data_IF_034451541587
#
_entry.id   IF_034451541587
#
_cell.length_a   1.000
_cell.length_b   1.000
_cell.length_c   1.000
_cell.angle_alpha   90.00
_cell.angle_beta   90.00
_cell.angle_gamma   90.00
#
_symmetry.space_group_name_H-M   'P 1'
#
loop_
_entity.id
_entity.type
_entity.pdbx_description
1 polymer ?
#
# COMPACT_ATOMS: atom_id res chain seq x y z
N UNK A 1 -7.69 -3.33 15.46
CA UNK A 1 -7.76 -2.91 13.86
C UNK A 1 -6.31 -2.75 13.47
N UNK A 2 -5.57 -2.81 12.52
CA UNK A 2 -4.26 -2.20 12.16
C UNK A 2 -5.27 -1.14 11.17
N UNK A 3 -4.38 0.22 11.26
CA UNK A 3 -4.73 1.41 10.20
C UNK A 3 -4.05 0.98 8.67
N UNK A 4 -3.34 0.09 8.55
CA UNK A 4 -3.18 -0.53 7.00
C UNK A 4 -4.77 -1.79 6.98
N UNK A 5 -5.16 -2.00 7.92
CA UNK A 5 -6.61 -2.90 7.25
C UNK A 5 -7.63 -2.25 7.00
N UNK A 6 -8.05 -0.65 8.02
CA UNK A 6 -8.55 0.12 7.52
C UNK A 6 -8.30 1.05 6.03
N UNK A 7 -7.31 1.27 5.33
CA UNK A 7 -6.78 1.93 4.35
C UNK A 7 -7.21 1.24 3.40
N UNK A 8 -6.78 -0.34 3.57
CA UNK A 8 -7.01 -1.38 2.49
C UNK A 8 -8.75 -1.82 2.31
N UNK A 9 -9.47 -1.34 3.04
CA UNK A 9 -11.29 -1.22 2.92
C UNK A 9 -11.72 -0.28 2.38
N UNK A 10 -10.79 0.94 2.40
CA UNK A 10 -10.96 1.96 1.48
C UNK A 10 -11.01 2.11 0.26
N UNK A 11 -10.18 1.53 -0.66
CA UNK A 11 -9.83 0.83 -1.49
C UNK A 11 -8.19 1.17 -2.03
N UNK A 12 -7.24 1.33 -0.74
CA UNK A 12 -5.57 1.78 -1.24
C UNK A 12 -5.20 0.28 -1.28
N UNK A 13 -4.51 0.89 -2.27
CA UNK A 13 -3.54 -0.79 -2.45
C UNK A 13 -1.95 -0.99 -1.66
N UNK A 14 -1.75 -0.05 -0.85
CA UNK A 14 -0.74 -0.47 -0.43
C UNK A 14 -1.01 0.66 1.00
N UNK A 15 -0.84 0.64 2.15
CA UNK A 15 -0.54 1.26 3.15
C UNK A 15 0.40 1.05 4.28
N UNK A 16 1.40 1.79 4.56
CA UNK A 16 2.62 2.20 5.65
C UNK A 16 1.94 2.52 7.21
N UNK A 17 1.69 1.68 8.27
CA UNK A 17 0.84 2.06 9.18
C UNK A 17 1.69 1.16 10.61
N UNK A 18 3.03 1.50 10.82
CA UNK A 18 3.90 1.05 12.09
C UNK A 18 4.16 2.49 12.93
N UNK A 19 4.21 2.25 14.19
CA UNK A 19 4.63 3.35 15.45
C UNK A 19 5.70 4.31 14.18
N UNK A 20 6.34 3.65 13.98
CA UNK A 20 8.09 3.92 13.63
C UNK A 20 7.78 4.53 11.84
N UNK A 21 6.79 4.46 11.45
CA UNK A 21 6.75 5.20 9.78
C UNK A 21 6.57 6.51 10.03
N UNK A 22 7.40 7.01 8.71
CA UNK A 22 7.54 8.84 8.64
C UNK A 22 7.45 8.73 7.20
N UNK A 23 7.22 9.62 6.14
CA UNK A 23 6.52 10.30 4.97
C UNK A 23 7.71 9.34 4.13
N UNK A 24 9.06 9.39 4.40
CA UNK A 24 10.26 8.91 3.66
C UNK A 24 10.48 7.77 4.04
N UNK A 25 9.94 6.94 5.30
CA UNK A 25 10.44 5.30 5.75
C UNK A 25 10.19 4.93 4.52
N UNK A 26 11.25 4.02 4.10
CA UNK A 26 10.74 2.80 3.27
C UNK A 26 9.68 3.33 1.80
N UNK A 27 9.83 4.55 1.48
CA UNK A 27 9.29 4.83 0.66
C UNK A 27 9.42 4.02 -0.64
N UNK A 28 11.01 4.07 -1.54
CA UNK A 28 10.99 3.44 -2.24
C UNK A 28 10.98 1.89 -2.29
N UNK A 29 10.75 1.28 -1.78
CA UNK A 29 10.40 0.14 -0.84
C UNK A 29 8.70 -0.32 -1.30
N UNK A 30 7.81 0.40 -0.50
CA UNK A 30 6.85 0.52 -0.40
C UNK A 30 6.05 0.92 -1.72
N UNK A 31 6.91 2.44 -2.70
CA UNK A 31 6.64 2.04 -3.80
C UNK A 31 7.03 1.51 -4.87
N UNK A 32 7.79 0.66 -4.38
CA UNK A 32 8.00 -0.89 -6.03
C UNK A 32 6.52 -1.77 -5.37
N UNK A 33 6.00 -1.91 -3.91
CA UNK A 33 5.15 -2.92 -3.85
C UNK A 33 3.94 -2.16 -4.15
N UNK A 34 3.55 -1.34 -4.09
CA UNK A 34 2.38 -0.23 -4.95
C UNK A 34 2.42 -0.43 -6.02
N UNK A 35 3.81 -0.41 -7.09
CA UNK A 35 3.88 -0.51 -8.46
C UNK A 35 3.32 -1.85 -9.03
N UNK A 36 3.77 -3.27 -8.30
CA UNK A 36 3.21 -4.39 -8.39
C UNK A 36 1.67 -4.74 -8.13
N UNK A 37 1.02 -4.10 -7.05
CA UNK A 37 -0.16 -4.10 -6.96
C UNK A 37 -0.97 -3.38 -7.39
N UNK A 38 -1.05 -2.73 -8.33
CA UNK A 38 -1.25 -1.57 -9.23
C UNK A 38 -1.34 -2.54 -10.33
N UNK A 39 -0.15 -3.22 -10.94
CA UNK A 39 -0.16 -3.92 -12.16
C UNK A 39 -1.69 -5.03 -11.98
N UNK A 40 -1.05 -5.84 -10.92
CA UNK A 40 -2.02 -7.02 -10.55
C UNK A 40 -3.18 -6.66 -10.53
N UNK A 41 -4.05 -5.00 -9.90
CA UNK A 41 -5.00 -4.61 -9.92
C UNK A 41 -5.68 -4.71 -11.46
N UNK A 42 -4.99 -4.02 -12.54
CA UNK A 42 -5.14 -3.90 -13.74
C UNK A 42 -5.42 -5.00 -14.23
N UNK A 43 -4.50 -6.30 -13.69
CA UNK A 43 -4.85 -7.32 -14.24
C UNK A 43 -5.99 -8.18 -14.29
N UNK A 44 -6.13 -8.11 -13.06
CA UNK A 44 -7.70 -8.53 -12.49
C UNK A 44 -9.41 -7.60 -13.10
N UNK A 45 -8.81 -6.37 -13.60
CA UNK A 45 -9.90 -5.45 -13.73
C UNK A 45 -10.12 -5.45 -15.21
N UNK A 46 -9.00 -6.11 -16.17
CA UNK A 46 -9.52 -6.69 -17.86
C UNK A 46 -9.74 -7.92 -17.51
#
# INVERSE_FOLDING_TARGET
KSFETIGKTKGFLLVASSPLTRSSHHAGDDFARLRAAREAFLRKSA
#
